data_IF_114213036310
#
_entry.id   IF_114213036310
#
_cell.length_a   1.000
_cell.length_b   1.000
_cell.length_c   1.000
_cell.angle_alpha   90.00
_cell.angle_beta   90.00
_cell.angle_gamma   90.00
#
_symmetry.space_group_name_H-M   'P 1'
#
loop_
_entity.id
_entity.type
_entity.pdbx_description
1 polymer ?
#
# COMPACT_ATOMS: atom_id res chain seq x y z
N UNK A 1 -20.55 0.17 -2.00
CA UNK A 1 -19.76 0.02 -2.81
C UNK A 1 -18.26 0.13 -1.87
N UNK A 2 -17.43 -0.92 -1.94
CA UNK A 2 -16.10 -0.92 -1.27
C UNK A 2 -15.51 0.36 -1.21
N UNK A 3 -14.84 1.53 -0.74
CA UNK A 3 -14.10 2.53 -1.27
C UNK A 3 -12.93 1.69 -1.69
N UNK A 4 -12.40 2.19 -2.87
CA UNK A 4 -10.89 1.29 -3.82
C UNK A 4 -9.78 1.99 -2.55
N UNK A 5 -8.92 1.42 -2.48
CA UNK A 5 -7.57 1.69 -2.16
C UNK A 5 -6.42 1.31 -3.31
N UNK A 6 -5.78 2.35 -3.37
CA UNK A 6 -5.08 2.32 -4.79
C UNK A 6 -3.51 2.21 -3.42
N UNK A 7 -2.62 1.03 -3.86
CA UNK A 7 -1.53 1.01 -3.27
C UNK A 7 -0.40 0.84 -3.89
N UNK A 8 0.91 1.29 -3.78
CA UNK A 8 2.24 0.76 -4.32
C UNK A 8 3.31 0.52 -3.76
N UNK A 9 3.58 -0.53 -3.97
CA UNK A 9 4.67 -1.43 -3.58
C UNK A 9 5.57 -1.19 -4.05
N UNK A 10 6.87 -1.40 -2.78
CA UNK A 10 8.53 -0.98 -3.43
C UNK A 10 9.41 -2.18 -2.49
N UNK A 11 10.15 -3.05 -3.32
CA UNK A 11 11.17 -3.93 -2.11
C UNK A 11 12.27 -2.62 -2.42
N UNK A 12 13.50 -3.12 -1.10
CA UNK A 12 14.13 -2.27 -0.79
C UNK A 12 15.79 -2.71 -2.24
N UNK A 13 15.57 -3.22 -2.21
CA UNK A 13 17.10 -4.32 -3.18
C UNK A 13 16.51 -5.38 -4.12
N UNK A 14 15.32 -6.02 -3.73
CA UNK A 14 14.63 -7.11 -4.97
C UNK A 14 13.72 -6.78 -5.71
N UNK A 15 13.59 -5.72 -6.45
CA UNK A 15 12.19 -5.53 -7.42
C UNK A 15 12.32 -6.95 -8.15
N UNK A 16 12.97 -7.14 -8.69
CA UNK A 16 12.78 -8.55 -10.14
C UNK A 16 11.83 -9.56 -8.89
N UNK A 17 12.77 -9.78 -7.87
CA UNK A 17 11.77 -10.85 -6.85
C UNK A 17 10.42 -10.61 -6.32
N UNK A 18 9.87 -8.95 -6.30
CA UNK A 18 9.22 -8.98 -5.51
C UNK A 18 8.26 -9.42 -6.31
N UNK A 19 8.25 -8.72 -7.85
CA UNK A 19 7.20 -9.32 -8.88
C UNK A 19 7.17 -10.97 -9.46
N UNK A 20 8.38 -11.55 -9.22
CA UNK A 20 8.16 -12.70 -9.45
C UNK A 20 7.29 -13.47 -8.34
N UNK A 21 7.55 -13.13 -7.02
CA UNK A 21 7.15 -13.39 -6.11
C UNK A 21 4.85 -13.26 -5.42
N UNK A 22 4.48 -12.33 -6.25
CA UNK A 22 3.29 -12.13 -6.62
C UNK A 22 2.68 -12.20 -7.85
N UNK A 23 3.17 -12.80 -9.00
CA UNK A 23 2.85 -13.30 -10.33
C UNK A 23 2.60 -14.63 -10.33
N UNK A 24 1.44 -14.94 -10.63
CA UNK A 24 0.57 -16.16 -10.69
C UNK A 24 -0.81 -15.96 -11.15
N UNK A 25 -1.30 -17.08 -10.40
CA UNK A 25 -2.79 -17.57 -10.76
C UNK A 25 -3.66 -16.95 -9.74
N UNK A 26 -5.02 -16.53 -9.79
CA UNK A 26 -5.59 -15.76 -9.33
C UNK A 26 -6.80 -17.20 -8.82
N UNK A 27 -7.78 -16.89 -8.08
CA UNK A 27 -9.21 -17.66 -7.38
C UNK A 27 -9.56 -18.47 -8.88
N UNK A 28 -9.99 -18.05 -9.63
CA UNK A 28 -10.30 -18.42 -10.83
C UNK A 28 -9.19 -18.93 -12.15
N UNK A 29 -8.16 -19.43 -11.44
CA UNK A 29 -7.27 -20.11 -12.21
C UNK A 29 -6.60 -19.14 -13.67
N UNK A 30 -6.67 -18.30 -13.13
CA UNK A 30 -6.23 -17.39 -14.73
C UNK A 30 -4.67 -16.61 -13.88
N UNK A 31 -4.05 -16.75 -15.43
CA UNK A 31 -2.34 -16.20 -14.95
C UNK A 31 -2.57 -14.69 -14.94
N UNK A 32 -1.98 -13.93 -13.59
CA UNK A 32 -2.56 -12.40 -13.44
C UNK A 32 -0.78 -12.25 -12.90
N UNK A 33 -0.52 -10.81 -13.32
CA UNK A 33 0.48 -10.31 -12.61
C UNK A 33 0.71 -9.84 -10.90
N UNK A 34 -0.46 -9.85 -10.29
CA UNK A 34 -0.24 -9.46 -9.08
C UNK A 34 -1.25 -10.62 -8.45
N UNK A 35 -1.29 -11.47 -7.87
CA UNK A 35 -2.03 -11.84 -6.90
C UNK A 35 -1.80 -12.60 -5.21
N UNK A 36 -2.75 -12.16 -4.04
CA UNK A 36 -1.89 -12.34 -3.26
C UNK A 36 -1.99 -14.05 -2.99
N UNK A 37 -2.94 -15.09 -3.57
CA UNK A 37 -2.80 -16.09 -3.91
C UNK A 37 -1.08 -16.97 -3.74
N UNK A 38 -0.45 -16.24 -4.24
CA UNK A 38 0.79 -16.58 -4.12
C UNK A 38 1.44 -16.73 -2.77
N UNK A 39 1.84 -15.51 -1.95
CA UNK A 39 2.34 -14.66 -1.06
C UNK A 39 1.60 -15.31 0.35
N UNK A 40 0.34 -15.58 -0.07
CA UNK A 40 -0.64 -15.88 1.48
C UNK A 40 -1.85 -17.10 0.49
N UNK A 41 -1.61 -18.29 0.59
CA UNK A 41 -2.36 -19.15 -0.36
C UNK A 41 -3.70 -19.21 0.59
N UNK A 42 -4.92 -19.53 -0.27
CA UNK A 42 -5.97 -19.78 0.46
C UNK A 42 -6.30 -21.45 0.76
N UNK A 43 -6.11 -21.81 1.44
CA UNK A 43 -6.62 -23.22 2.05
C UNK A 43 -7.83 -23.71 1.24
N UNK A 44 -7.38 -25.09 0.66
CA UNK A 44 -8.39 -25.70 0.04
C UNK A 44 -10.34 -25.74 0.37
N UNK A 45 -9.93 -25.62 2.00
CA UNK A 45 -11.89 -25.69 1.94
C UNK A 45 -12.22 -24.26 2.04
N UNK A 46 -11.46 -23.17 2.21
CA UNK A 46 -11.83 -21.81 1.83
C UNK A 46 -12.24 -21.13 0.10
N UNK A 47 -11.56 -22.16 -0.65
CA UNK A 47 -11.89 -22.12 -1.98
C UNK A 47 -12.97 -22.74 -2.17
N UNK A 48 -13.45 -23.66 -1.67
CA UNK A 48 -14.89 -24.27 -1.83
C UNK A 48 -15.80 -23.83 -1.57
N UNK A 49 -15.92 -22.66 -0.86
CA UNK A 49 -16.67 -22.11 0.01
C UNK A 49 -18.07 -21.29 -1.17
N UNK A 50 -18.74 -21.04 -0.70
CA UNK A 50 -19.60 -20.20 -2.01
C UNK A 50 -19.31 -18.88 -2.08
N UNK A 51 -19.12 -18.79 -3.30
CA UNK A 51 -18.78 -17.38 -3.82
C UNK A 51 -20.08 -16.19 -3.22
N UNK A 52 -21.55 -16.51 -3.20
CA UNK A 52 -22.13 -15.79 -2.36
C UNK A 52 -22.65 -16.62 -0.92
N UNK A 53 -21.57 -16.13 0.33
CA UNK A 53 -22.24 -16.62 1.15
C UNK A 53 -23.49 -16.65 1.84
N UNK A 54 -24.39 -17.72 2.31
CA UNK A 54 -25.97 -17.61 2.40
C UNK A 54 -25.68 -16.65 3.94
N UNK A 55 -26.72 -16.01 4.50
CA UNK A 55 -26.67 -15.34 6.38
C UNK A 55 -25.99 -16.23 7.30
N UNK A 56 -26.72 -17.17 6.97
CA UNK A 56 -26.63 -18.15 7.84
C UNK A 56 -25.18 -19.65 7.78
N UNK A 57 -23.93 -19.15 6.93
CA UNK A 57 -23.08 -19.94 6.74
C UNK A 57 -22.27 -19.64 7.91
N UNK A 58 -21.92 -20.66 8.46
CA UNK A 58 -20.68 -20.68 9.55
C UNK A 58 -19.33 -21.19 9.57
N UNK A 59 -19.25 -21.84 8.22
CA UNK A 59 -18.04 -22.76 7.55
C UNK A 59 -16.95 -21.66 7.51
N UNK A 60 -15.86 -22.03 7.44
CA UNK A 60 -14.41 -21.94 6.38
C UNK A 60 -14.71 -21.30 5.45
N UNK A 61 -14.72 -19.61 5.18
CA UNK A 61 -15.17 -19.02 4.10
C UNK A 61 -14.29 -18.19 3.50
N UNK A 62 -13.77 -17.58 2.09
CA UNK A 62 -13.12 -16.60 1.54
C UNK A 62 -13.12 -15.73 1.90
N UNK A 63 -14.14 -14.64 2.33
CA UNK A 63 -14.52 -13.46 2.98
C UNK A 63 -13.75 -13.36 3.99
N UNK A 64 -14.25 -14.29 5.14
CA UNK A 64 -13.00 -13.89 6.60
C UNK A 64 -11.49 -14.12 6.77
N UNK A 65 -11.42 -15.66 5.36
CA UNK A 65 -10.39 -15.24 5.61
C UNK A 65 -9.33 -14.47 5.02
N UNK A 66 -9.81 -13.56 3.66
CA UNK A 66 -9.20 -12.60 2.85
C UNK A 66 -9.34 -11.20 3.92
N UNK A 67 -9.89 -10.93 5.20
CA UNK A 67 -9.98 -9.98 6.09
C UNK A 67 -9.18 -10.71 7.15
N UNK A 68 -8.89 -11.16 7.64
CA UNK A 68 -8.10 -12.24 8.17
C UNK A 68 -6.16 -12.16 7.67
N UNK A 69 -6.40 -12.51 6.79
CA UNK A 69 -4.46 -12.61 6.31
C UNK A 69 -4.57 -11.22 4.98
N UNK A 70 -5.27 -11.58 4.41
CA UNK A 70 -5.09 -10.47 3.54
C UNK A 70 -5.11 -8.76 4.02
N UNK A 71 -5.73 -9.00 4.95
CA UNK A 71 -6.20 -6.84 5.65
C UNK A 71 -7.08 -6.77 4.68
N UNK A 72 -7.54 -7.53 3.42
CA UNK A 72 -8.97 -6.61 2.31
C UNK A 72 -9.36 -7.75 1.96
N UNK A 73 -10.63 -7.23 1.31
CA UNK A 73 -12.14 -8.21 0.89
C UNK A 73 -11.15 -8.94 -0.19
N UNK A 74 -10.96 -8.38 -0.90
CA UNK A 74 -10.32 -9.07 -2.48
C UNK A 74 -9.05 -8.64 -2.81
N UNK A 75 -8.39 -10.21 -3.48
CA UNK A 75 -7.34 -9.89 -4.46
C UNK A 75 -7.16 -8.68 -5.08
N UNK A 76 -6.02 -8.60 -5.50
CA UNK A 76 -5.42 -7.13 -6.02
C UNK A 76 -6.40 -7.04 -7.56
N UNK A 77 -6.55 -5.76 -8.01
CA UNK A 77 -7.23 -5.57 -9.08
C UNK A 77 -6.64 -4.31 -9.82
N UNK A 78 -7.22 -4.22 -11.25
CA UNK A 78 -6.87 -2.63 -11.57
C UNK A 78 -5.16 -2.77 -11.50
N UNK A 79 -4.30 -3.63 -12.01
CA UNK A 79 -3.20 -3.63 -11.76
C UNK A 79 -2.88 -3.19 -13.14
N UNK A 80 -1.96 -2.21 -12.26
CA UNK A 80 -0.64 -1.02 -13.42
C UNK A 80 0.59 -1.19 -13.01
N UNK A 81 1.45 -1.86 -12.89
CA UNK A 81 2.65 -2.14 -12.50
C UNK A 81 3.36 -1.08 -13.19
N UNK A 82 4.23 -0.60 -12.66
CA UNK A 82 5.79 0.63 -12.83
C UNK A 82 6.81 -0.32 -12.88
N UNK A 83 7.86 0.31 -13.34
CA UNK A 83 9.20 -0.32 -13.57
C UNK A 83 9.81 -1.19 -12.90
N UNK A 84 9.65 -0.30 -11.31
CA UNK A 84 10.25 -0.75 -9.87
C UNK A 84 9.52 -0.35 -8.65
N UNK A 85 7.86 -0.79 -8.90
CA UNK A 85 6.85 -0.87 -7.83
C UNK A 85 5.82 -1.73 -8.75
N UNK A 86 4.71 -2.02 -7.96
CA UNK A 86 3.80 -2.95 -7.93
C UNK A 86 2.66 -1.73 -7.71
N UNK A 87 1.54 -1.71 -8.86
CA UNK A 87 0.29 -0.89 -8.40
C UNK A 87 -0.57 -1.52 -8.55
N UNK A 88 -1.56 -1.62 -7.88
CA UNK A 88 -2.99 -2.37 -7.40
C UNK A 88 -4.04 -1.50 -6.85
N UNK A 89 -5.18 -1.65 -7.11
CA UNK A 89 -6.11 -1.60 -6.46
C UNK A 89 -6.91 -2.15 -5.23
N UNK A 90 -7.05 -2.21 -3.86
CA UNK A 90 -7.38 -3.20 -3.19
C UNK A 90 -9.14 -2.72 -2.35
N UNK A 91 -9.77 -3.77 -2.02
CA UNK A 91 -10.87 -3.08 -1.51
C UNK A 91 -10.81 -2.88 0.27
N UNK A 92 -10.91 -1.69 0.62
CA UNK A 92 -11.58 -0.85 1.90
C UNK A 92 -10.13 -0.72 3.04
N UNK A 93 -9.10 -1.12 2.40
CA UNK A 93 -7.53 -1.33 3.36
C UNK A 93 -6.75 -1.47 2.20
N UNK A 94 -5.47 -1.12 2.68
CA UNK A 94 -4.18 -1.88 2.47
C UNK A 94 -4.16 -3.22 2.62
N UNK A 95 -3.13 -3.56 1.76
CA UNK A 95 -2.98 -5.48 2.53
C UNK A 95 -1.81 -5.86 3.18
N UNK A 96 -2.03 -5.08 4.06
CA UNK A 96 -0.95 -4.85 5.52
C UNK A 96 -0.23 -6.69 6.18
N UNK A 97 -1.23 -7.75 5.82
CA UNK A 97 -0.39 -9.01 5.75
C UNK A 97 0.52 -9.05 5.01
N UNK A 98 -0.05 -9.22 3.38
CA UNK A 98 0.55 -9.15 2.22
C UNK A 98 2.08 -8.84 2.18
N UNK A 99 1.60 -7.96 2.41
CA UNK A 99 3.03 -6.50 2.87
C UNK A 99 4.34 -7.21 3.70
N UNK A 100 3.77 -7.63 4.78
CA UNK A 100 4.66 -8.44 5.92
C UNK A 100 4.98 -9.48 5.30
N UNK A 101 3.96 -10.50 4.90
CA UNK A 101 5.17 -11.72 4.46
C UNK A 101 6.03 -11.31 3.09
N UNK A 102 5.48 -10.72 2.36
CA UNK A 102 6.84 -10.42 1.00
C UNK A 102 8.01 -9.96 1.78
N UNK A 103 8.22 -9.68 2.69
CA UNK A 103 9.35 -8.66 3.60
C UNK A 103 9.97 -9.71 4.05
N UNK A 104 9.21 -10.87 4.51
CA UNK A 104 10.27 -12.40 4.68
C UNK A 104 10.88 -12.81 4.08
N UNK A 105 9.35 -13.16 3.02
CA UNK A 105 9.75 -14.13 1.47
C UNK A 105 11.18 -13.67 0.95
N UNK A 106 11.06 -12.56 0.83
CA UNK A 106 12.07 -11.45 0.16
C UNK A 106 13.30 -11.27 0.55
N UNK A 107 13.38 -11.47 2.20
CA UNK A 107 14.23 -11.48 3.20
C UNK A 107 14.31 -9.65 2.74
N UNK A 108 13.32 -8.83 2.33
CA UNK A 108 14.20 -7.50 1.95
C UNK A 108 13.25 -6.29 2.94
N UNK A 109 13.32 -5.09 2.68
CA UNK A 109 12.38 -4.23 3.55
C UNK A 109 11.62 -4.12 2.59
N UNK A 110 9.78 -4.18 2.59
CA UNK A 110 9.16 -3.63 1.43
C UNK A 110 8.20 -2.77 1.68
N UNK A 111 7.89 -1.21 1.08
CA UNK A 111 7.51 -0.44 1.48
C UNK A 111 6.01 -0.49 0.80
N UNK A 112 5.20 -0.47 1.53
CA UNK A 112 3.74 0.01 0.80
C UNK A 112 3.36 1.90 0.55
N UNK A 113 2.75 2.47 0.02
CA UNK A 113 2.36 3.92 -0.34
C UNK A 113 1.00 3.14 -0.05
N UNK A 114 -0.41 3.96 0.34
CA UNK A 114 -1.81 3.55 -0.08
C UNK A 114 -2.47 5.09 0.30
N UNK A 115 -3.38 4.96 -0.34
CA UNK A 115 -4.37 6.35 -0.84
C UNK A 115 -6.41 5.82 -0.66
N UNK A 116 -7.03 6.11 -0.63
CA UNK A 116 -8.10 5.55 -0.48
C UNK A 116 -8.99 6.77 -1.70
N UNK A 117 -9.93 6.87 -2.28
CA UNK A 117 -10.28 7.59 -3.59
C UNK A 117 -10.64 8.78 -2.82
N UNK A 118 -11.02 8.76 -1.96
CA UNK A 118 -11.70 9.78 -1.71
C UNK A 118 -10.48 11.07 -0.81
N UNK A 119 -9.54 10.44 -0.78
CA UNK A 119 -8.63 11.54 -0.20
C UNK A 119 -9.12 11.81 1.48
N UNK A 120 -9.80 10.78 1.93
CA UNK A 120 -10.16 10.87 3.18
C UNK A 120 -8.61 10.11 4.41
N UNK A 121 -9.34 9.94 5.50
CA UNK A 121 -8.01 9.70 6.44
C UNK A 121 -7.50 8.25 6.16
N UNK A 122 -7.88 7.45 5.17
CA UNK A 122 -7.22 6.05 5.01
C UNK A 122 -6.44 6.17 3.55
N UNK A 123 -5.00 6.98 4.38
CA UNK A 123 -3.79 6.90 3.34
C UNK A 123 -2.99 7.04 4.17
N UNK A 124 -1.63 6.53 3.62
CA UNK A 124 -0.29 7.07 4.46
C UNK A 124 0.96 5.95 4.08
N UNK A 125 1.94 5.62 4.55
CA UNK A 125 2.49 4.94 3.59
C UNK A 125 3.52 3.93 4.81
N UNK A 126 4.15 3.09 4.76
CA UNK A 126 4.66 2.05 6.16
C UNK A 126 5.31 1.25 5.51
N UNK A 127 6.59 0.34 6.08
CA UNK A 127 7.43 -0.50 5.79
C UNK A 127 7.26 -1.66 6.52
N UNK A 128 7.53 -2.80 5.92
CA UNK A 128 8.38 -3.60 6.73
C UNK A 128 9.90 -4.49 6.50
N UNK A 129 10.01 -4.76 7.92
CA UNK A 129 11.48 -5.31 7.53
C UNK A 129 11.13 -6.76 7.54
N UNK A 130 12.40 -7.55 7.25
CA UNK A 130 12.11 -9.23 7.07
C UNK A 130 11.98 -9.75 8.41
N UNK A 131 12.11 -9.12 9.61
CA UNK A 131 12.14 -9.92 10.97
C UNK A 131 10.24 -9.80 11.26
N UNK A 132 9.81 -9.07 10.20
CA UNK A 132 8.39 -8.33 10.93
C UNK A 132 8.13 -6.78 11.19
N UNK A 133 9.00 -6.37 11.72
CA UNK A 133 8.92 -5.02 12.27
C UNK A 133 7.94 -3.92 11.60
N UNK A 134 7.27 -3.58 11.62
CA UNK A 134 6.53 -2.11 11.17
C UNK A 134 6.91 -0.88 11.46
N UNK A 135 7.29 -0.36 10.52
CA UNK A 135 7.41 0.87 10.71
C UNK A 135 6.54 2.36 9.84
N UNK A 136 5.96 3.34 10.57
CA UNK A 136 5.31 4.33 9.38
C UNK A 136 6.20 5.02 8.84
N UNK A 137 5.96 5.65 8.05
CA UNK A 137 6.66 6.82 7.24
C UNK A 137 5.81 8.05 7.72
N UNK A 138 6.46 9.37 8.04
CA UNK A 138 6.36 10.50 8.66
C UNK A 138 6.06 11.60 7.02
N UNK A 139 5.10 12.13 7.03
CA UNK A 139 4.50 12.64 5.73
C UNK A 139 4.29 12.11 4.70
N UNK A 140 3.56 10.90 4.93
CA UNK A 140 3.21 10.06 4.09
C UNK A 140 1.90 10.16 3.10
N UNK A 141 1.62 11.11 4.12
CA UNK A 141 -0.09 12.25 3.45
C UNK A 141 0.23 13.00 2.29
N UNK A 142 1.23 13.30 1.82
CA UNK A 142 1.90 14.41 0.65
C UNK A 142 2.08 12.95 -0.21
N UNK A 143 2.34 12.12 0.05
CA UNK A 143 2.60 10.83 -0.96
C UNK A 143 1.55 10.16 -1.27
N UNK A 144 0.69 9.82 -0.44
CA UNK A 144 -0.78 9.27 -0.41
C UNK A 144 -1.51 10.45 -1.37
N UNK A 145 -1.41 11.55 -1.21
CA UNK A 145 -2.17 12.62 -2.26
C UNK A 145 -2.00 13.22 -3.43
N UNK A 146 0.06 13.23 -3.39
CA UNK A 146 0.34 12.89 -4.82
C UNK A 146 -0.73 11.55 -5.69
N UNK A 147 -0.02 10.74 -5.43
CA UNK A 147 -0.12 9.08 -5.91
C UNK A 147 -1.81 9.27 -6.53
N UNK A 148 -3.20 10.04 -5.67
CA UNK A 148 -4.39 9.80 -5.58
C UNK A 148 -4.79 11.00 -6.93
N UNK A 149 -4.09 11.96 -7.12
CA UNK A 149 -4.63 13.24 -8.10
C UNK A 149 -4.04 13.18 -8.93
N UNK A 150 -2.29 12.40 -9.53
CA UNK A 150 -2.32 12.60 -10.95
C UNK A 150 -1.76 13.62 -11.22
N UNK A 151 -2.11 13.99 -12.44
CA UNK A 151 -1.99 15.50 -12.83
C UNK A 151 -2.44 16.38 -12.20
N UNK A 152 -3.03 16.46 -11.24
CA UNK A 152 -3.29 17.85 -10.64
C UNK A 152 -3.19 18.07 -9.62
N UNK A 153 -1.58 17.14 -9.43
CA UNK A 153 -0.75 17.08 -7.65
C UNK A 153 -0.11 18.55 -7.72
N UNK A 154 0.73 19.06 -8.43
CA UNK A 154 0.96 20.28 -8.65
C UNK A 154 0.29 21.75 -7.93
N UNK A 155 -1.30 21.45 -8.21
CA UNK A 155 -2.04 22.86 -7.85
C UNK A 155 -3.11 22.10 -6.81
N UNK A 156 -2.96 21.32 -6.21
CA UNK A 156 -3.72 20.57 -4.72
C UNK A 156 -2.53 20.80 -3.97
N UNK A 157 -1.29 20.31 -4.15
CA UNK A 157 0.00 20.27 -3.28
C UNK A 157 0.46 21.54 -2.49
N UNK A 158 0.13 22.48 -3.90
CA UNK A 158 -0.02 24.55 -3.47
C UNK A 158 -0.39 24.58 -3.12
N UNK A 159 -2.20 24.21 -3.31
CA UNK A 159 -2.78 25.06 -2.17
C UNK A 159 -2.97 24.81 -0.68
N UNK A 160 -2.20 23.23 -0.77
CA UNK A 160 -2.45 22.32 0.54
C UNK A 160 -1.61 23.32 1.25
N UNK A 161 0.01 23.62 0.94
CA UNK A 161 0.98 23.89 1.15
C UNK A 161 0.33 25.78 1.60
N UNK A 162 0.04 26.05 0.51
CA UNK A 162 -0.38 27.57 0.94
C UNK A 162 -1.34 28.11 2.00
N UNK A 163 -2.23 26.83 1.95
CA UNK A 163 -3.55 27.27 3.24
C UNK A 163 -2.58 26.71 4.67
N UNK A 164 -1.52 25.49 4.46
CA UNK A 164 -0.44 25.66 5.94
C UNK A 164 0.41 26.53 6.53
N UNK A 165 1.09 27.02 5.14
CA UNK A 165 1.66 28.56 5.64
C UNK A 165 1.44 29.56 5.91
N UNK A 166 -0.01 30.23 5.59
CA UNK A 166 -1.15 31.17 6.25
C UNK A 166 -1.26 30.52 7.70
N UNK A 167 -1.46 29.39 8.40
CA UNK A 167 -1.87 28.73 9.64
C UNK A 167 -0.45 28.93 10.54
N UNK A 168 0.93 28.88 10.20
CA UNK A 168 2.01 28.95 10.60
C UNK A 168 2.84 30.19 11.06
N UNK A 169 2.29 31.56 10.05
CA UNK A 169 2.90 32.76 10.22
C UNK A 169 2.20 33.33 11.38
N UNK A 170 1.17 33.12 11.87
CA UNK A 170 0.93 33.28 13.14
C UNK A 170 1.09 33.18 14.61
N UNK A 171 2.24 31.86 14.46
CA UNK A 171 2.70 31.49 15.62
C UNK A 171 4.15 32.22 15.93
N UNK A 172 5.01 32.08 15.12
CA UNK A 172 6.69 32.11 15.49
C UNK A 172 7.31 33.33 14.73
N UNK A 173 7.21 34.46 15.84
CA UNK A 173 8.80 35.58 16.42
C UNK A 173 9.36 34.33 17.14
N UNK A 174 10.21 33.92 16.78
CA UNK A 174 11.56 33.37 17.26
C UNK A 174 12.48 32.66 16.74
N UNK A 175 13.67 33.28 16.49
CA UNK A 175 14.38 32.64 15.32
C UNK A 175 15.37 31.79 16.19
N UNK A 176 15.20 30.30 15.79
CA UNK A 176 15.59 29.30 16.18
C UNK A 176 15.94 28.57 14.48
N UNK A 177 17.45 28.22 14.43
CA UNK A 177 18.02 27.48 13.01
C UNK A 177 17.30 26.42 13.05
N UNK A 178 16.13 26.79 11.73
CA UNK A 178 15.76 25.11 10.69
C UNK A 178 16.79 24.87 9.99
N UNK A 179 17.80 23.54 10.32
CA UNK A 179 18.41 22.79 9.74
C UNK A 179 17.62 22.21 8.49
N UNK A 180 17.74 22.57 7.12
CA UNK A 180 17.25 21.70 6.06
C UNK A 180 16.61 20.47 6.25
N UNK A 181 14.98 20.09 6.37
CA UNK A 181 14.34 19.04 6.49
C UNK A 181 14.72 18.91 5.23
N UNK A 182 15.01 17.26 5.12
CA UNK A 182 15.30 16.71 3.27
C UNK A 182 13.71 16.46 3.23
N UNK A 183 13.46 16.73 1.86
CA UNK A 183 12.01 16.42 1.05
C UNK A 183 12.21 15.42 1.03
N UNK A 184 10.94 14.51 2.31
CA UNK A 184 10.50 13.19 2.36
C UNK A 184 10.42 12.34 0.97
N UNK A 185 9.98 13.25 -0.36
CA UNK A 185 10.42 12.52 -1.72
C UNK A 185 11.25 12.13 -2.08
N UNK A 186 12.60 12.51 -1.67
CA UNK A 186 14.08 12.10 -1.74
C UNK A 186 14.13 11.09 -1.06
N UNK A 187 13.46 10.49 0.02
CA UNK A 187 13.87 9.63 1.30
C UNK A 187 13.63 8.28 0.51
N UNK A 188 12.54 7.94 -0.34
CA UNK A 188 12.15 6.78 -1.40
C UNK A 188 13.09 7.09 -2.15
N UNK A 189 13.82 7.92 -2.95
CA UNK A 189 14.12 8.04 -4.04
C UNK A 189 16.08 7.66 -3.82
N UNK A 190 16.28 8.46 -2.93
CA UNK A 190 17.07 8.21 -2.41
C UNK A 190 18.58 6.99 -1.38
N UNK A 191 17.49 5.98 -1.30
CA UNK A 191 17.81 5.00 -0.56
C UNK A 191 19.43 4.51 -0.89
N UNK A 192 20.80 4.35 -0.61
CA UNK A 192 21.55 3.86 -1.43
C UNK A 192 21.43 3.12 -1.66
N UNK A 193 21.68 2.60 -3.08
CA UNK A 193 22.82 1.36 -3.78
C UNK A 193 24.10 0.92 -3.53
N UNK A 194 23.74 0.42 -2.57
CA UNK A 194 25.58 -0.36 -1.87
C UNK A 194 25.78 -2.12 -2.53
#
# INVERSE_FOLDING_TARGET
>A
MPNHILNQVYALHKTEELFAAVKGKNADDEEVEVTFHRVIPQPEEVKRSPKCLPCNYSGPNWYDFNLSHWGTKWDAYDVNNGETYLEFNTAWASPEPVIKELAKILNDIVFCIYADESLGDNCGAYYYTPDGRREEIDGAYLFAYEFQCGGYYDAAVREYIEWHEDEDEDECEDEEDYEEEEDPRIFIVSIPKD
#
